data_IF_448874837077
#
_entry.id   IF_448874837077
#
_cell.length_a   1.000
_cell.length_b   1.000
_cell.length_c   1.000
_cell.angle_alpha   90.00
_cell.angle_beta   90.00
_cell.angle_gamma   90.00
#
_symmetry.space_group_name_H-M   'P 1'
#
loop_
_entity.id
_entity.type
_entity.pdbx_description
1 polymer ?
#
# COMPACT_ATOMS: atom_id res chain seq x y z
N UNK A 1 -26.74 -29.33 -9.45
CA UNK A 1 -26.43 -28.28 -9.56
C UNK A 1 -26.14 -28.05 -11.58
N UNK A 2 -27.28 -26.92 -11.72
CA UNK A 2 -27.46 -27.11 -12.84
C UNK A 2 -26.35 -25.47 -13.50
N UNK A 3 -25.93 -26.25 -14.99
CA UNK A 3 -24.72 -25.70 -15.72
C UNK A 3 -25.44 -24.30 -16.67
N UNK A 4 -25.24 -23.42 -16.56
CA UNK A 4 -26.25 -21.91 -17.04
C UNK A 4 -25.54 -21.45 -18.11
N UNK A 5 -25.54 -21.37 -19.77
CA UNK A 5 -24.50 -21.08 -20.24
C UNK A 5 -25.27 -19.51 -20.42
N UNK A 6 -24.61 -18.39 -20.87
CA UNK A 6 -24.28 -17.08 -21.02
C UNK A 6 -24.08 -16.98 -22.20
N UNK A 7 -24.87 -16.13 -23.25
CA UNK A 7 -24.51 -15.67 -24.50
C UNK A 7 -24.30 -14.03 -24.36
N UNK A 8 -22.83 -13.74 -24.70
CA UNK A 8 -22.69 -12.31 -24.88
C UNK A 8 -21.67 -11.69 -25.89
N UNK A 9 -21.53 -10.27 -26.59
CA UNK A 9 -20.85 -9.88 -27.41
C UNK A 9 -19.54 -9.56 -26.74
N UNK A 10 -19.52 -9.04 -25.32
CA UNK A 10 -18.43 -8.47 -24.66
C UNK A 10 -18.34 -9.21 -23.55
N UNK A 11 -17.46 -9.35 -23.21
CA UNK A 11 -16.81 -10.28 -21.54
C UNK A 11 -15.45 -9.32 -20.73
N UNK A 12 -16.02 -8.77 -19.75
CA UNK A 12 -14.90 -8.34 -18.88
C UNK A 12 -14.69 -9.13 -17.78
N UNK A 13 -13.11 -9.85 -17.76
CA UNK A 13 -12.65 -10.54 -16.41
C UNK A 13 -12.23 -9.68 -15.51
N UNK A 14 -13.14 -9.87 -13.78
CA UNK A 14 -12.60 -9.75 -13.00
C UNK A 14 -12.53 -10.03 -11.90
N UNK A 15 -11.82 -11.48 -12.03
CA UNK A 15 -11.66 -12.28 -10.75
C UNK A 15 -10.97 -12.17 -9.74
N UNK A 16 -10.30 -10.98 -10.12
CA UNK A 16 -9.43 -10.57 -8.59
C UNK A 16 -8.13 -11.39 -8.75
N UNK A 17 -7.22 -11.19 -7.12
CA UNK A 17 -6.64 -11.75 -6.55
C UNK A 17 -7.02 -13.12 -5.66
N UNK A 18 -5.76 -13.87 -4.74
CA UNK A 18 -6.00 -14.20 -3.70
C UNK A 18 -4.69 -14.56 -2.85
N UNK A 19 -4.40 -14.49 -1.45
CA UNK A 19 -3.34 -14.61 -0.77
C UNK A 19 -2.52 -15.42 -1.51
N UNK A 20 -1.55 -14.66 -1.31
CA UNK A 20 0.22 -15.72 -1.94
C UNK A 20 0.26 -16.28 -0.35
N UNK A 21 0.54 -17.63 -1.12
CA UNK A 21 1.24 -18.91 0.10
C UNK A 21 2.86 -19.04 -0.26
N UNK A 22 3.67 -19.21 1.05
CA UNK A 22 4.88 -19.39 1.08
C UNK A 22 5.11 -20.90 0.51
N UNK A 23 5.77 -21.40 0.07
CA UNK A 23 6.37 -22.84 -0.35
C UNK A 23 7.06 -23.75 0.69
N UNK A 24 6.34 -25.03 0.91
CA UNK A 24 6.20 -25.77 2.13
C UNK A 24 5.46 -25.45 3.30
N UNK A 25 4.97 -24.29 3.35
CA UNK A 25 4.14 -23.26 4.53
C UNK A 25 2.67 -23.93 3.91
N UNK A 26 1.85 -24.73 4.98
CA UNK A 26 0.70 -25.05 4.74
C UNK A 26 -0.26 -24.21 5.49
N UNK A 27 -1.36 -23.42 4.52
CA UNK A 27 -2.13 -23.07 5.52
C UNK A 27 -3.51 -23.41 5.70
N UNK A 28 -3.43 -23.97 6.73
CA UNK A 28 -4.75 -24.75 7.42
C UNK A 28 -6.22 -24.03 7.69
N UNK A 29 -5.80 -22.24 7.57
CA UNK A 29 -7.10 -21.77 8.18
C UNK A 29 -7.32 -21.90 9.45
N UNK A 30 -7.07 -22.68 10.57
CA UNK A 30 -6.94 -22.65 12.00
C UNK A 30 -5.82 -21.97 12.43
N UNK A 31 -4.33 -22.55 12.32
CA UNK A 31 -3.32 -22.28 12.68
C UNK A 31 -2.52 -21.61 12.24
N UNK A 32 -2.34 -21.12 10.68
CA UNK A 32 -1.86 -20.82 9.69
C UNK A 32 -2.91 -20.08 8.89
N UNK A 33 -2.58 -19.11 8.90
CA UNK A 33 -4.00 -18.06 8.36
C UNK A 33 -4.22 -17.17 7.34
N UNK A 34 -4.76 -17.11 6.40
CA UNK A 34 -4.54 -15.93 5.34
C UNK A 34 -5.47 -14.34 6.18
N UNK A 35 -5.39 -13.55 5.25
CA UNK A 35 -6.04 -12.49 5.18
C UNK A 35 -7.93 -12.76 5.48
N UNK A 36 -8.04 -13.99 4.64
CA UNK A 36 -9.32 -14.04 4.50
C UNK A 36 -10.34 -15.24 5.45
N UNK A 37 -9.21 -15.55 6.43
CA UNK A 37 -9.56 -16.32 7.30
C UNK A 37 -9.68 -15.34 8.54
N UNK A 38 -8.80 -14.35 8.96
CA UNK A 38 -8.65 -13.52 9.79
C UNK A 38 -9.73 -12.50 9.81
N UNK A 39 -10.28 -12.14 8.66
CA UNK A 39 -11.36 -11.16 8.81
C UNK A 39 -13.12 -12.56 9.14
N UNK A 40 -13.03 -13.13 9.59
CA UNK A 40 -14.16 -14.26 9.88
C UNK A 40 -13.89 -14.92 11.16
N UNK A 41 -12.61 -14.40 11.94
CA UNK A 41 -12.50 -14.95 13.53
C UNK A 41 -13.72 -15.19 14.70
N UNK A 42 -13.69 -15.62 15.54
CA UNK A 42 -14.64 -15.29 16.52
C UNK A 42 -13.78 -14.92 17.59
N UNK A 43 -12.80 -15.51 18.16
CA UNK A 43 -12.11 -15.05 19.02
C UNK A 43 -10.85 -14.97 18.78
N UNK A 44 -10.06 -13.87 19.10
CA UNK A 44 -8.79 -13.70 19.18
C UNK A 44 -7.27 -14.33 20.04
N UNK A 45 -6.67 -14.67 19.29
CA UNK A 45 -5.00 -15.58 20.04
C UNK A 45 -4.70 -14.63 20.95
N UNK A 46 -3.99 -15.03 22.06
CA UNK A 46 -3.59 -14.17 22.56
C UNK A 46 -2.13 -13.76 21.87
N UNK A 47 -1.45 -14.78 21.22
CA UNK A 47 -0.40 -13.97 20.52
C UNK A 47 -0.88 -14.24 18.63
N UNK A 48 0.09 -13.70 17.77
CA UNK A 48 0.43 -13.64 16.76
C UNK A 48 1.68 -13.28 16.25
N UNK A 49 1.95 -14.45 15.37
CA UNK A 49 3.14 -13.78 14.05
C UNK A 49 2.27 -13.46 13.09
N UNK A 50 2.88 -12.20 12.02
CA UNK A 50 2.58 -11.57 11.13
C UNK A 50 3.73 -11.77 9.91
N UNK A 51 3.75 -12.44 8.82
CA UNK A 51 4.27 -12.87 7.64
C UNK A 51 4.38 -11.94 6.47
N UNK A 52 5.35 -10.77 6.70
CA UNK A 52 4.95 -9.91 5.44
C UNK A 52 4.50 -8.91 6.42
N UNK A 53 5.79 -7.75 6.22
CA UNK A 53 5.43 -6.18 6.80
C UNK A 53 5.17 -5.57 5.95
N UNK A 54 4.60 -6.14 4.50
CA UNK A 54 3.39 -5.07 3.72
C UNK A 54 1.79 -4.29 4.25
N UNK A 55 1.51 -3.88 3.17
CA UNK A 55 0.49 -2.95 3.62
C UNK A 55 -0.98 -3.66 4.52
N UNK A 56 -1.06 -4.74 3.96
CA UNK A 56 -1.99 -6.02 4.85
C UNK A 56 -1.25 -6.24 5.99
N UNK A 57 0.06 -6.45 6.55
CA UNK A 57 0.74 -7.09 7.48
C UNK A 57 0.58 -5.85 8.39
N UNK A 58 1.22 -4.74 7.99
CA UNK A 58 1.11 -3.90 8.97
C UNK A 58 -0.35 -3.23 9.50
N UNK A 59 -1.53 -2.90 8.68
CA UNK A 59 -2.56 -2.89 9.39
C UNK A 59 -3.24 -3.79 10.04
N UNK A 60 -3.64 -5.21 9.80
CA UNK A 60 -3.54 -6.21 10.64
C UNK A 60 -2.56 -5.84 11.76
N UNK A 61 -1.57 -5.56 11.75
CA UNK A 61 -0.72 -5.70 13.60
C UNK A 61 -1.05 -4.57 14.04
N UNK A 62 -1.78 -3.58 13.56
CA UNK A 62 -2.32 -2.46 14.20
C UNK A 62 -3.27 -2.82 14.68
N UNK A 63 -4.55 -3.24 14.02
CA UNK A 63 -5.39 -3.95 14.49
C UNK A 63 -5.67 -4.74 15.48
N UNK A 64 -4.84 -5.94 15.37
CA UNK A 64 -4.66 -6.62 16.41
C UNK A 64 -3.83 -6.13 17.50
N UNK A 65 -2.69 -5.61 17.87
CA UNK A 65 -2.15 -4.77 19.43
C UNK A 65 -3.19 -3.94 19.59
N UNK A 66 -4.12 -2.96 19.03
CA UNK A 66 -5.19 -2.32 19.47
C UNK A 66 -6.41 -2.79 19.99
N UNK A 67 -5.88 -4.73 19.96
CA UNK A 67 -8.03 -4.90 20.54
C UNK A 67 -6.47 -6.27 21.41
N UNK A 68 -5.50 -5.80 21.63
CA UNK A 68 -4.60 -6.43 22.88
C UNK A 68 -3.91 -7.44 22.60
N UNK A 69 -3.75 -8.14 21.40
CA UNK A 69 -3.12 -9.30 20.88
C UNK A 69 -1.79 -9.01 21.01
N UNK A 70 -0.60 -10.07 21.79
CA UNK A 70 0.39 -9.73 21.41
C UNK A 70 1.05 -10.52 19.76
N UNK A 71 1.51 -8.98 19.32
CA UNK A 71 1.86 -9.00 17.88
C UNK A 71 3.25 -9.29 17.10
N UNK A 72 3.78 -9.94 16.61
CA UNK A 72 5.29 -10.03 16.21
C UNK A 72 5.36 -10.05 14.53
N UNK A 73 5.74 -9.23 13.94
CA UNK A 73 5.64 -9.09 12.42
C UNK A 73 7.00 -9.28 12.01
N UNK A 74 7.67 -10.29 10.89
CA UNK A 74 8.41 -10.51 10.32
C UNK A 74 8.21 -9.88 8.77
N UNK A 75 9.47 -9.53 8.18
CA UNK A 75 9.82 -9.40 6.90
C UNK A 75 10.76 -9.26 6.29
N UNK A 76 10.81 -10.43 5.54
CA UNK A 76 12.30 -10.72 4.44
C UNK A 76 13.25 -9.25 4.25
N UNK A 77 12.72 -8.70 3.52
CA UNK A 77 13.67 -6.95 3.41
C UNK A 77 13.57 -6.42 4.39
N UNK A 78 14.41 -5.28 4.29
CA UNK A 78 15.41 -4.54 5.79
C UNK A 78 14.46 -3.61 6.11
N UNK A 79 13.09 -3.43 5.52
CA UNK A 79 11.79 -2.70 5.98
C UNK A 79 10.95 -2.72 5.66
N UNK A 80 9.67 -2.28 6.69
CA UNK A 80 8.63 -2.14 6.28
C UNK A 80 7.99 -1.47 5.58
N UNK A 81 6.44 -1.83 4.78
CA UNK A 81 6.16 -0.71 3.73
C UNK A 81 6.64 -0.46 2.36
N UNK A 82 7.70 -1.45 2.26
CA UNK A 82 9.12 -1.26 1.52
C UNK A 82 8.83 -0.16 -0.03
N UNK A 83 7.41 -0.34 -0.51
CA UNK A 83 7.49 0.56 -1.58
C UNK A 83 7.26 2.01 -1.43
N UNK A 84 6.85 2.25 -0.34
CA UNK A 84 6.99 3.82 0.55
C UNK A 84 8.21 4.75 0.49
N UNK A 85 8.50 6.04 0.74
CA UNK A 85 9.89 6.71 0.91
C UNK A 85 10.48 5.98 1.95
N UNK A 86 11.76 6.09 2.01
CA UNK A 86 12.43 5.25 3.14
C UNK A 86 12.07 6.33 4.04
N UNK A 87 12.37 7.30 4.76
CA UNK A 87 12.23 8.24 5.60
C UNK A 87 10.44 7.84 6.39
N UNK A 88 9.51 7.86 5.34
CA UNK A 88 7.94 7.30 5.95
C UNK A 88 8.06 6.11 6.85
N UNK A 89 8.36 5.29 5.87
CA UNK A 89 8.61 3.40 6.32
C UNK A 89 9.37 3.64 7.81
N UNK A 90 10.45 4.40 7.79
CA UNK A 90 11.47 4.44 8.82
C UNK A 90 10.53 4.63 10.43
N UNK A 91 9.62 6.07 9.95
CA UNK A 91 8.80 6.78 11.19
C UNK A 91 7.86 5.70 11.74
N UNK A 92 7.22 5.33 10.22
CA UNK A 92 5.89 4.48 10.82
C UNK A 92 6.75 3.10 11.89
N UNK A 93 7.58 2.21 11.32
CA UNK A 93 8.27 1.27 11.79
C UNK A 93 8.72 2.15 13.79
N UNK A 94 8.90 3.07 13.73
CA UNK A 94 9.33 3.38 15.42
C UNK A 94 8.67 3.44 15.98
N UNK A 95 7.18 4.32 15.47
CA UNK A 95 5.31 4.26 15.92
C UNK A 95 4.65 2.97 16.73
N UNK A 96 5.06 1.96 15.55
CA UNK A 96 4.36 0.52 15.77
C UNK A 96 5.63 -0.03 16.72
N UNK A 97 6.70 0.55 17.25
CA UNK A 97 7.21 -0.66 17.97
C UNK A 97 6.99 0.00 19.04
N UNK A 98 6.79 1.46 19.31
CA UNK A 98 6.50 2.39 20.33
C UNK A 98 5.24 1.82 20.99
N UNK A 99 4.08 1.47 20.01
CA UNK A 99 3.12 1.24 20.37
C UNK A 99 3.15 -0.71 20.60
N UNK A 100 3.80 -1.43 21.19
CA UNK A 100 3.80 -2.59 21.28
C UNK A 100 4.35 -3.48 20.63
N UNK A 101 4.30 -2.99 19.43
CA UNK A 101 4.31 -4.27 18.10
C UNK A 101 6.05 -4.81 18.24
N UNK A 102 6.29 -6.42 17.86
CA UNK A 102 7.78 -6.40 17.60
C UNK A 102 7.74 -6.63 16.12
N UNK A 103 8.55 -5.65 15.98
CA UNK A 103 8.88 -5.67 13.82
C UNK A 103 10.01 -6.01 14.06
N UNK A 104 10.29 -6.94 13.36
CA UNK A 104 11.89 -7.49 13.09
C UNK A 104 11.80 -8.00 11.24
N UNK A 105 12.99 -6.97 10.69
CA UNK A 105 13.10 -7.07 9.14
C UNK A 105 14.21 -7.86 9.01
N UNK A 106 14.77 -7.99 8.00
CA UNK A 106 15.39 -8.77 7.43
C UNK A 106 15.70 -10.40 7.63
N UNK A 107 14.19 -10.82 8.06
CA UNK A 107 13.85 -11.99 8.63
C UNK A 107 12.79 -12.94 7.95
N UNK A 108 13.46 -14.19 8.02
CA UNK A 108 12.60 -15.37 7.04
C UNK A 108 11.66 -16.31 7.97
N UNK A 109 10.59 -16.38 7.02
CA UNK A 109 10.11 -17.66 8.42
C UNK A 109 10.69 -18.96 7.16
N UNK A 110 11.11 -19.85 7.70
CA UNK A 110 11.33 -21.15 7.55
C UNK A 110 10.69 -22.77 7.11
N UNK A 111 10.38 -22.25 8.40
CA UNK A 111 9.78 -23.86 8.97
C UNK A 111 7.93 -23.54 10.10
N UNK A 112 6.90 -24.43 10.12
CA UNK A 112 5.58 -24.19 10.73
C UNK A 112 5.83 -25.85 11.21
N UNK A 113 5.77 -25.62 12.91
CA UNK A 113 5.64 -27.18 13.50
C UNK A 113 4.39 -26.54 14.47
N UNK A 114 3.21 -27.43 14.83
CA UNK A 114 2.03 -27.22 15.48
C UNK A 114 2.98 -28.14 16.80
N UNK A 115 2.28 -27.88 17.86
CA UNK A 115 2.63 -29.25 19.22
C UNK A 115 1.45 -28.54 20.41
N UNK A 116 1.03 -29.42 21.12
CA UNK A 116 0.24 -28.89 21.95
C UNK A 116 -0.60 -27.68 21.98
N UNK A 117 -1.42 -27.76 20.55
CA UNK A 117 -2.01 -26.36 20.05
C UNK A 117 -1.33 -25.16 20.06
N UNK A 118 0.14 -25.03 20.47
CA UNK A 118 1.20 -23.86 19.92
C UNK A 118 1.64 -24.28 18.66
N UNK A 119 1.46 -22.42 17.96
CA UNK A 119 2.75 -22.57 16.63
C UNK A 119 3.79 -22.75 17.27
N UNK A 120 4.82 -23.17 16.38
CA UNK A 120 6.68 -22.71 16.65
C UNK A 120 6.76 -22.53 15.44
N UNK A 121 7.24 -21.26 15.14
CA UNK A 121 7.70 -20.61 14.16
C UNK A 121 8.99 -20.96 13.75
N UNK A 122 10.11 -21.35 13.23
CA UNK A 122 11.18 -21.37 13.14
C UNK A 122 11.33 -19.89 11.59
N UNK A 123 12.37 -18.95 12.58
CA UNK A 123 12.26 -17.99 11.71
C UNK A 123 14.23 -17.59 11.40
N UNK A 124 15.01 -17.27 10.33
CA UNK A 124 15.92 -17.12 10.24
C UNK A 124 16.48 -15.42 10.08
N UNK A 125 17.20 -14.79 10.95
CA UNK A 125 17.49 -13.53 11.01
C UNK A 125 19.01 -13.54 10.01
N UNK A 126 19.52 -13.26 8.97
CA UNK A 126 20.84 -13.26 8.72
C UNK A 126 21.58 -15.02 8.83
N UNK A 127 21.95 -15.44 9.89
CA UNK A 127 22.56 -16.59 10.04
C UNK A 127 21.59 -17.03 11.41
N UNK A 128 21.15 -16.61 12.23
CA UNK A 128 20.68 -17.31 13.47
C UNK A 128 19.31 -17.55 13.09
N UNK A 129 19.27 -18.78 13.51
CA UNK A 129 18.27 -19.38 13.60
C UNK A 129 17.33 -19.00 14.81
N UNK A 130 15.81 -18.64 15.08
CA UNK A 130 15.31 -18.75 16.12
C UNK A 130 13.83 -19.08 16.02
N UNK A 131 13.11 -19.67 17.17
CA UNK A 131 11.83 -20.55 17.32
C UNK A 131 10.59 -19.13 17.92
N UNK A 132 10.19 -18.80 17.24
CA UNK A 132 8.95 -17.51 17.53
C UNK A 132 7.70 -18.73 17.89
N UNK A 133 7.43 -18.72 19.13
CA UNK A 133 5.89 -19.80 19.86
C UNK A 133 4.96 -18.64 20.29
N UNK A 134 3.51 -19.24 19.31
CA UNK A 134 2.68 -17.95 18.95
C UNK A 134 1.48 -19.00 18.90
N UNK A 135 0.22 -18.36 18.74
CA UNK A 135 -1.00 -19.08 19.09
C UNK A 135 -1.87 -19.45 17.41
N UNK A 136 -0.90 -18.24 16.74
CA UNK A 136 -1.92 -18.25 15.28
C UNK A 136 -0.56 -17.58 14.38
N UNK A 137 -0.39 -18.15 13.14
CA UNK A 137 0.56 -17.10 12.20
C UNK A 137 -0.60 -16.84 11.33
N UNK A 138 -0.61 -15.24 11.04
CA UNK A 138 -1.35 -14.95 9.71
C UNK A 138 0.07 -14.76 8.54
N UNK A 139 0.01 -15.71 7.36
CA UNK A 139 0.27 -15.35 5.91
C UNK A 139 0.10 -13.85 5.00
N UNK A 140 0.97 -12.11 4.98
CA UNK A 140 0.55 -11.22 4.81
C UNK A 140 1.75 -11.50 3.58
N UNK A 141 2.25 -12.21 2.69
CA UNK A 141 3.35 -12.01 2.35
C UNK A 141 2.97 -11.27 0.53
N UNK A 142 1.83 -10.86 -0.04
CA UNK A 142 1.32 -10.40 -0.94
C UNK A 142 -0.13 -11.14 -1.68
N UNK A 143 0.04 -10.91 -2.91
CA UNK A 143 -1.31 -11.61 -3.64
C UNK A 143 -1.13 -11.56 -4.63
N UNK A 144 -1.70 -13.03 -5.41
CA UNK A 144 -1.41 -13.22 -6.75
C UNK A 144 -2.77 -13.48 -7.47
N UNK A 145 -2.61 -13.20 -8.77
CA UNK A 145 -3.79 -12.84 -9.64
C UNK A 145 -4.96 -14.28 -9.94
N UNK A 146 -5.80 -14.14 -9.36
CA UNK A 146 -6.88 -15.72 -9.26
C UNK A 146 -7.55 -16.33 -10.43
N UNK A 147 -6.80 -16.84 -11.40
CA UNK A 147 -7.35 -17.56 -12.56
C UNK A 147 -8.68 -18.50 -12.00
N UNK A 148 -8.40 -18.85 -10.85
CA UNK A 148 -9.43 -19.64 -10.41
C UNK A 148 -11.16 -19.90 -11.20
N UNK A 149 -11.90 -20.86 -11.33
CA UNK A 149 -12.61 -21.25 -12.21
C UNK A 149 -12.91 -20.54 -14.12
N UNK A 150 -11.63 -20.22 -14.19
CA UNK A 150 -11.48 -19.73 -15.79
C UNK A 150 -10.66 -21.02 -16.59
N UNK A 151 -11.45 -21.33 -17.57
CA UNK A 151 -10.75 -21.96 -18.51
C UNK A 151 -10.02 -21.53 -19.64
N UNK A 152 -8.95 -20.44 -18.93
CA UNK A 152 -7.98 -19.90 -19.91
C UNK A 152 -7.60 -20.60 -21.15
N UNK A 153 -6.99 -21.64 -20.98
CA UNK A 153 -6.44 -22.62 -21.78
C UNK A 153 -6.97 -23.17 -22.99
N UNK A 154 -8.61 -23.24 -22.95
CA UNK A 154 -9.79 -23.89 -23.80
C UNK A 154 -9.88 -22.37 -24.82
N UNK A 155 -9.69 -21.58 -24.45
CA UNK A 155 -10.06 -19.49 -25.31
C UNK A 155 -8.94 -19.44 -25.53
N UNK A 156 -7.42 -19.51 -25.47
CA UNK A 156 -6.41 -19.32 -25.37
C UNK A 156 -6.41 -17.60 -25.39
N UNK A 157 -6.83 -17.21 -24.46
CA UNK A 157 -6.26 -16.21 -23.86
C UNK A 157 -4.58 -15.90 -23.28
N UNK A 158 -4.14 -14.85 -23.40
CA UNK A 158 -2.76 -15.07 -23.31
C UNK A 158 -2.58 -14.83 -21.60
N UNK A 159 -1.13 -15.46 -21.01
CA UNK A 159 -0.75 -15.11 -19.99
C UNK A 159 0.62 -15.17 -19.51
N UNK A 160 1.23 -14.23 -18.55
CA UNK A 160 2.34 -14.37 -17.67
C UNK A 160 2.15 -14.40 -16.70
N UNK A 161 2.83 -15.53 -15.84
CA UNK A 161 3.07 -15.75 -14.27
C UNK A 161 1.69 -15.81 -13.91
N UNK A 162 0.93 -16.23 -14.32
CA UNK A 162 -1.06 -15.94 -13.96
C UNK A 162 -1.42 -15.01 -14.35
N UNK A 163 -1.13 -13.60 -14.44
CA UNK A 163 -2.09 -12.73 -14.77
C UNK A 163 -1.75 -12.73 -16.31
N UNK A 164 -3.53 -12.41 -16.81
CA UNK A 164 -3.71 -11.80 -17.78
C UNK A 164 -3.17 -10.42 -18.64
N UNK A 165 -2.79 -10.94 -19.89
CA UNK A 165 -2.19 -9.99 -20.40
C UNK A 165 -3.13 -9.16 -21.08
N UNK A 166 -3.00 -8.07 -20.89
CA UNK A 166 -3.91 -6.95 -21.79
C UNK A 166 -2.83 -5.86 -22.07
N UNK A 167 -3.66 -4.82 -23.08
CA UNK A 167 -3.21 -3.59 -23.57
C UNK A 167 -3.59 -2.75 -22.76
N UNK A 168 -3.48 -1.08 -22.99
CA UNK A 168 -3.90 0.31 -22.34
C UNK A 168 -5.06 0.57 -22.38
N UNK A 169 -6.37 -0.22 -23.25
CA UNK A 169 -7.55 -0.10 -23.06
C UNK A 169 -8.33 -1.43 -22.58
N UNK A 170 -7.37 -1.64 -21.91
CA UNK A 170 -7.75 -3.29 -20.89
C UNK A 170 -8.68 -4.63 -22.05
N UNK A 171 -8.04 -4.66 -23.01
CA UNK A 171 -7.99 -5.58 -24.31
C UNK A 171 -7.37 -6.58 -23.78
N UNK A 172 -8.16 -8.32 -23.84
CA UNK A 172 -6.87 -9.34 -24.21
C UNK A 172 -6.74 -9.24 -25.69
N UNK A 173 -5.90 -10.87 -25.72
CA UNK A 173 -5.53 -10.94 -27.42
C UNK A 173 -7.31 -11.65 -27.89
N UNK A 174 -8.42 -11.92 -27.33
CA UNK A 174 -9.14 -12.21 -27.61
C UNK A 174 -10.06 -10.98 -27.86
N UNK A 175 -10.49 -10.64 -28.98
CA UNK A 175 -11.70 -9.56 -29.91
C UNK A 175 -13.21 -9.81 -28.80
N UNK A 176 -14.11 -8.56 -28.20
CA UNK A 176 -14.21 -8.70 -27.62
C UNK A 176 -14.00 -8.91 -25.77
N UNK A 177 -13.33 -9.49 -25.82
CA UNK A 177 -12.25 -9.69 -23.74
C UNK A 177 -11.92 -9.04 -23.55
N UNK A 178 -12.06 -8.41 -22.40
CA UNK A 178 -11.13 -7.61 -21.74
C UNK A 178 -11.14 -8.33 -19.90
N UNK A 179 -10.33 -7.60 -19.30
CA UNK A 179 -9.73 -7.93 -18.16
C UNK A 179 -9.20 -7.14 -16.97
N UNK A 180 -9.72 -6.67 -16.25
CA UNK A 180 -9.26 -5.78 -15.10
C UNK A 180 -9.18 -5.87 -13.68
N UNK A 181 -8.35 -5.36 -12.82
CA UNK A 181 -8.06 -5.17 -11.43
C UNK A 181 -6.77 -6.68 -11.72
N UNK A 182 -7.05 -6.71 -9.94
CA UNK A 182 -5.94 -7.60 -9.59
C UNK A 182 -5.30 -9.10 -11.16
N UNK A 183 -6.48 -9.39 -11.17
CA UNK A 183 -6.11 -10.27 -12.32
C UNK A 183 -4.82 -10.16 -13.58
N UNK A 184 -4.49 -8.76 -13.55
CA UNK A 184 -3.65 -8.38 -14.73
C UNK A 184 -2.35 -8.25 -14.25
N UNK A 185 -2.64 -8.43 -12.51
CA UNK A 185 -1.39 -7.88 -12.16
C UNK A 185 -0.23 -7.09 -12.00
N UNK A 186 -1.04 -5.61 -12.46
CA UNK A 186 -0.85 -4.67 -12.41
C UNK A 186 -0.98 -4.08 -10.96
N UNK A 187 -1.08 -3.07 -10.72
CA UNK A 187 -1.17 -2.49 -9.24
C UNK A 187 -2.60 -2.97 -8.56
N UNK A 188 -2.35 -3.56 -7.46
CA UNK A 188 -3.25 -4.22 -6.95
C UNK A 188 -4.28 -3.62 -5.99
N UNK A 189 -5.09 -2.31 -6.45
CA UNK A 189 -5.37 -1.35 -5.33
C UNK A 189 -7.21 -1.07 -6.26
N UNK A 190 -8.19 -1.14 -4.96
CA UNK A 190 -9.39 -1.29 -5.37
C UNK A 190 -9.62 0.33 -5.71
N UNK A 191 -9.41 1.18 -6.37
CA UNK A 191 -9.77 2.95 -7.02
C UNK A 191 -8.92 2.11 -8.42
N UNK A 192 -7.67 1.54 -8.39
CA UNK A 192 -7.20 1.17 -10.19
C UNK A 192 -7.86 0.40 -10.40
N UNK A 193 -8.41 -0.77 -10.60
CA UNK A 193 -9.31 -1.86 -10.90
C UNK A 193 -10.34 -1.14 -11.23
N UNK A 194 -10.98 0.06 -10.30
CA UNK A 194 -12.08 0.39 -10.87
C UNK A 194 -12.22 1.22 -12.01
N UNK A 195 -11.09 2.30 -11.63
CA UNK A 195 -10.62 3.03 -13.08
C UNK A 195 -10.34 2.22 -14.34
N UNK A 196 -9.55 0.85 -14.47
CA UNK A 196 -9.46 -0.18 -15.25
C UNK A 196 -10.94 -0.46 -15.80
N UNK A 197 -11.91 -1.08 -14.88
CA UNK A 197 -13.37 -1.30 -14.79
C UNK A 197 -13.91 -0.20 -16.15
N UNK A 198 -13.87 1.24 -15.93
CA UNK A 198 -14.27 1.73 -16.43
C UNK A 198 -13.76 2.28 -17.92
N UNK A 199 -12.21 2.31 -18.11
CA UNK A 199 -11.59 1.80 -19.09
C UNK A 199 -12.21 0.70 -20.28
N UNK A 200 -11.95 -0.34 -19.44
CA UNK A 200 -12.94 -1.70 -20.19
C UNK A 200 -14.12 -1.11 -21.13
N UNK A 201 -14.90 -0.73 -19.95
CA UNK A 201 -16.74 -0.49 -20.54
C UNK A 201 -17.03 0.93 -21.61
N UNK A 202 -15.93 1.82 -21.20
CA UNK A 202 -16.21 3.15 -22.56
C UNK A 202 -15.10 2.54 -23.89
N UNK A 203 -14.37 1.61 -23.41
CA UNK A 203 -13.92 0.64 -24.96
C UNK A 203 -14.66 -0.40 -25.48
N UNK A 204 -15.63 -0.69 -24.49
CA UNK A 204 -16.98 -1.75 -24.98
C UNK A 204 -17.56 -0.79 -25.84
N UNK A 205 -18.21 0.56 -24.93
CA UNK A 205 -19.27 1.02 -25.71
C UNK A 205 -18.87 1.99 -27.23
N UNK A 206 -17.38 1.27 -27.49
CA UNK A 206 -16.87 2.48 -28.63
C UNK A 206 -16.06 3.25 -28.38
N UNK A 207 -15.76 4.16 -27.47
CA UNK A 207 -14.87 5.38 -26.73
C UNK A 207 -13.79 4.78 -27.31
N UNK A 208 -12.74 6.25 -27.36
CA UNK A 208 -10.92 5.50 -27.20
C UNK A 208 -10.52 6.10 -25.66
N UNK A 209 -10.36 5.26 -24.53
CA UNK A 209 -9.93 5.08 -23.63
C UNK A 209 -8.98 4.36 -23.30
N UNK A 210 -8.02 5.10 -22.33
CA UNK A 210 -6.59 4.50 -22.06
C UNK A 210 -6.41 4.65 -20.69
N UNK A 211 -5.92 3.37 -19.84
CA UNK A 211 -5.75 3.70 -18.51
C UNK A 211 -4.48 4.35 -18.22
N UNK A 212 -4.10 4.94 -17.16
CA UNK A 212 -2.95 6.25 -16.97
C UNK A 212 -2.83 5.81 -15.77
N UNK A 213 -1.31 4.85 -14.95
CA UNK A 213 -1.68 5.17 -14.02
C UNK A 213 -0.65 5.67 -13.31
N UNK A 214 0.34 6.80 -13.88
CA UNK A 214 1.19 7.59 -13.30
C UNK A 214 0.92 8.05 -12.12
N UNK A 215 -0.20 8.31 -11.96
CA UNK A 215 -0.85 8.97 -10.41
C UNK A 215 -1.91 8.28 -10.06
N UNK A 216 -1.19 7.11 -8.83
CA UNK A 216 -2.49 6.89 -8.30
C UNK A 216 -2.06 6.99 -6.71
N UNK A 217 -2.70 7.27 -6.02
CA UNK A 217 -2.11 7.53 -4.54
C UNK A 217 -2.63 5.98 -4.07
N UNK A 218 -1.40 5.64 -3.27
CA UNK A 218 -1.33 4.72 -2.03
C UNK A 218 -1.27 4.82 -1.05
N UNK A 219 -2.60 4.22 0.12
CA UNK A 219 -2.93 4.73 1.17
C UNK A 219 -3.21 3.43 2.35
N UNK A 220 -2.13 3.74 3.41
CA UNK A 220 -2.14 2.53 4.22
C UNK A 220 -3.04 3.12 5.86
N UNK A 221 -3.95 1.99 6.40
CA UNK A 221 -4.78 2.42 7.39
C UNK A 221 -4.25 2.07 8.67
N UNK A 222 -3.00 2.53 8.51
CA UNK A 222 -2.54 2.00 9.71
C UNK A 222 -2.57 3.82 11.00
N UNK A 223 -2.65 3.39 12.59
CA UNK A 223 -2.34 4.55 13.47
C UNK A 223 -0.62 4.65 13.78
N UNK A 224 -0.02 5.64 12.93
CA UNK A 224 -0.98 7.28 12.30
C UNK A 224 -0.97 6.29 10.85
N UNK A 225 -2.09 7.22 10.06
CA UNK A 225 -2.11 7.23 8.87
C UNK A 225 -1.18 6.74 7.63
N UNK A 226 -0.72 5.75 7.17
CA UNK A 226 0.16 6.54 5.71
C UNK A 226 -0.19 6.55 4.75
N UNK A 227 0.04 8.15 3.44
CA UNK A 227 -0.37 7.70 2.45
C UNK A 227 0.82 8.22 1.67
N UNK A 228 0.84 8.64 0.08
CA UNK A 228 1.32 8.86 -0.77
C UNK A 228 1.18 8.66 -2.25
N UNK A 229 1.61 9.60 -3.20
CA UNK A 229 1.30 9.70 -4.85
C UNK A 229 2.69 10.04 -5.26
N UNK A 230 3.13 9.88 -6.58
CA UNK A 230 4.24 9.90 -7.23
C UNK A 230 5.28 9.37 -6.50
N UNK A 231 6.36 9.83 -7.33
CA UNK A 231 7.50 9.27 -6.75
C UNK A 231 8.42 9.51 -5.78
N UNK A 232 8.59 8.20 -4.86
CA UNK A 232 9.89 8.23 -3.52
C UNK A 232 11.02 8.84 -3.81
N UNK A 233 11.83 9.85 -3.19
CA UNK A 233 13.26 10.14 -3.00
C UNK A 233 14.35 9.48 -3.89
N UNK A 234 13.97 7.96 -3.08
CA UNK A 234 15.11 6.70 -3.83
C UNK A 234 14.41 6.61 -5.60
N UNK A 235 13.24 6.84 -5.70
CA UNK A 235 12.86 6.51 -7.26
C UNK A 235 13.52 7.63 -7.85
N UNK A 236 12.80 8.93 -7.71
CA UNK A 236 13.01 10.25 -8.48
C UNK A 236 14.62 10.53 -9.16
N UNK A 237 16.01 9.90 -7.84
CA UNK A 237 17.29 10.06 -7.77
C UNK A 237 17.47 8.66 -8.75
N UNK A 238 16.78 7.68 -8.49
CA UNK A 238 17.38 6.50 -9.69
C UNK A 238 16.78 7.08 -11.13
N UNK A 239 15.80 7.80 -11.57
CA UNK A 239 15.31 7.68 -12.34
C UNK A 239 16.13 8.95 -13.00
N UNK A 240 17.02 9.40 -12.02
CA UNK A 240 18.16 10.73 -12.74
C UNK A 240 17.70 12.25 -12.62
N UNK A 241 16.28 12.56 -11.70
CA UNK A 241 16.10 13.73 -11.65
C UNK A 241 17.40 14.40 -10.24
N UNK A 242 17.05 15.75 -10.23
CA UNK A 242 17.85 16.12 -9.33
C UNK A 242 16.77 17.04 -8.54
N UNK A 243 16.54 16.52 -7.16
CA UNK A 243 15.54 16.93 -6.14
C UNK A 243 15.66 18.22 -5.39
N UNK A 244 14.68 18.59 -4.93
CA UNK A 244 14.62 19.60 -3.54
C UNK A 244 13.56 18.99 -2.84
N UNK A 245 13.46 18.67 -1.37
CA UNK A 245 12.29 18.67 -0.85
C UNK A 245 12.05 19.00 0.44
N UNK A 246 10.74 19.17 0.81
CA UNK A 246 9.88 20.40 2.11
C UNK A 246 9.31 19.15 2.76
N UNK A 247 9.90 19.66 3.91
CA UNK A 247 8.22 18.95 5.58
C UNK A 247 8.15 19.59 5.89
N UNK A 248 7.04 19.22 6.50
CA UNK A 248 6.58 19.44 7.50
C UNK A 248 5.68 19.09 8.59
N UNK A 249 6.24 18.93 10.14
CA UNK A 249 5.43 17.71 11.13
C UNK A 249 4.41 18.13 11.41
N UNK A 250 3.71 17.34 11.85
CA UNK A 250 2.83 17.75 12.68
C UNK A 250 2.80 17.94 13.92
N UNK A 251 3.75 17.51 14.94
CA UNK A 251 3.68 18.85 16.04
C UNK A 251 3.96 20.07 15.87
N UNK A 252 4.30 20.58 14.59
CA UNK A 252 4.17 22.17 14.17
C UNK A 252 2.64 22.77 14.00
N UNK A 253 2.18 21.43 13.69
CA UNK A 253 0.73 21.69 13.19
C UNK A 253 -0.31 22.53 14.47
N UNK A 254 -1.22 23.35 15.01
CA UNK A 254 -2.10 23.66 16.00
C UNK A 254 -3.44 22.55 15.87
N UNK A 255 -3.85 21.91 14.75
CA UNK A 255 -5.02 21.53 14.77
C UNK A 255 -4.79 19.88 15.60
N UNK A 256 -3.40 19.26 14.66
CA UNK A 256 -2.96 18.13 15.40
C UNK A 256 -2.83 18.27 16.69
N UNK A 257 -2.49 19.30 17.29
CA UNK A 257 -2.11 19.17 18.62
C UNK A 257 -3.67 19.60 19.17
N UNK A 258 -4.19 20.17 18.62
CA UNK A 258 -5.63 20.24 19.40
C UNK A 258 -6.56 18.88 19.21
N UNK A 259 -6.16 17.65 18.39
CA UNK A 259 -6.86 16.49 18.11
C UNK A 259 -5.63 15.23 19.38
N UNK A 260 -4.73 15.99 20.00
CA UNK A 260 -3.39 15.07 20.53
C UNK A 260 -3.12 14.06 19.20
N UNK A 261 -2.91 14.11 18.20
CA UNK A 261 -2.48 13.20 17.00
C UNK A 261 -1.62 14.35 16.28
N UNK A 262 -0.18 14.33 16.70
CA UNK A 262 1.45 15.04 16.81
C UNK A 262 2.12 14.06 15.81
N UNK A 263 1.53 13.05 15.97
CA UNK A 263 2.43 11.83 14.96
C UNK A 263 3.04 12.06 13.84
N UNK A 264 4.11 11.94 13.02
CA UNK A 264 4.73 12.03 11.66
C UNK A 264 4.73 13.59 10.85
N UNK A 265 5.00 13.46 9.66
CA UNK A 265 5.18 14.28 8.83
C UNK A 265 4.64 14.40 7.79
N UNK A 266 4.37 15.65 7.12
CA UNK A 266 4.02 15.38 5.07
C UNK A 266 5.74 15.86 4.55
N UNK A 267 6.08 15.32 3.76
CA UNK A 267 7.27 15.33 2.97
C UNK A 267 7.08 15.50 1.35
N UNK A 268 7.37 16.80 0.82
CA UNK A 268 6.72 16.85 -0.35
C UNK A 268 8.47 16.52 -1.50
N UNK A 269 7.82 16.31 -2.76
CA UNK A 269 9.49 15.96 -3.43
C UNK A 269 9.30 16.49 -5.00
N UNK A 270 10.05 17.67 -5.25
CA UNK A 270 10.40 18.41 -6.37
C UNK A 270 11.62 18.50 -7.40
N UNK A 271 11.43 18.14 -8.95
CA UNK A 271 12.23 18.05 -9.12
C UNK A 271 12.59 19.56 -9.61
N UNK A 272 14.19 19.59 -9.21
CA UNK A 272 14.83 21.18 -9.18
C UNK A 272 15.18 21.60 -10.79
N UNK A 273 14.91 21.24 -11.08
CA UNK A 273 15.24 21.18 -12.92
C UNK A 273 14.14 22.19 -13.38
N UNK A 274 12.68 21.33 -13.29
CA UNK A 274 11.40 21.71 -13.72
C UNK A 274 10.43 22.58 -12.63
N UNK A 275 11.14 22.46 -11.56
CA UNK A 275 10.08 23.16 -10.08
C UNK A 275 9.05 22.32 -10.19
N UNK A 276 8.46 21.04 -10.74
CA UNK A 276 7.98 20.51 -10.28
C UNK A 276 7.13 19.66 -9.63
N UNK A 277 6.49 19.14 -8.70
CA UNK A 277 6.19 18.70 -7.73
C UNK A 277 5.88 17.46 -8.33
N UNK A 278 6.95 15.89 -8.19
CA UNK A 278 6.97 15.01 -8.09
C UNK A 278 6.33 13.54 -7.32
N UNK A 279 5.98 14.31 -6.12
CA UNK A 279 6.12 13.13 -5.07
C UNK A 279 5.14 13.74 -3.55
N UNK A 280 4.27 13.27 -3.52
CA UNK A 280 3.70 14.06 -1.67
C UNK A 280 3.91 12.54 -0.81
N UNK A 281 4.07 12.62 0.02
CA UNK A 281 3.95 11.50 1.28
C UNK A 281 3.88 11.76 2.46
N UNK A 282 2.87 11.27 2.94
CA UNK A 282 2.46 11.68 4.53
C UNK A 282 2.51 10.71 5.36
N UNK A 283 2.54 10.98 6.64
CA UNK A 283 2.89 10.47 7.85
C UNK A 283 2.08 10.66 9.04
N UNK A 284 0.42 10.46 9.20
CA UNK A 284 0.11 11.10 10.39
C UNK A 284 -1.09 11.23 9.67
N UNK A 285 -2.08 12.32 11.14
CA UNK A 285 -3.68 11.75 11.06
C UNK A 285 -4.63 12.37 9.42
N UNK A 286 -5.24 11.68 9.54
CA UNK A 286 -5.93 11.96 8.53
C UNK A 286 -5.42 11.55 6.71
N UNK A 287 -3.89 11.06 6.90
CA UNK A 287 -3.31 11.38 5.50
C UNK A 287 -3.59 10.40 4.45
N UNK A 288 -4.43 9.41 4.36
CA UNK A 288 -5.65 9.36 3.58
C UNK A 288 -6.39 10.44 2.71
N UNK A 289 -7.08 11.05 3.18
CA UNK A 289 -7.78 12.20 2.71
C UNK A 289 -6.82 14.06 2.34
N UNK A 290 -5.91 13.52 3.12
CA UNK A 290 -4.64 15.20 2.69
C UNK A 290 -4.07 15.02 1.58
N UNK A 291 -3.33 13.29 1.36
CA UNK A 291 -3.16 12.71 -0.02
C UNK A 291 -3.51 13.18 -1.63
N UNK A 292 -4.94 13.39 -1.25
CA UNK A 292 -6.02 13.74 -2.73
C UNK A 292 -5.34 14.86 -2.63
N UNK A 293 -4.88 15.95 -2.08
CA UNK A 293 -4.47 17.52 -2.99
C UNK A 293 -2.89 17.23 -3.55
N UNK A 294 -2.21 15.87 -2.92
CA UNK A 294 -0.92 15.82 -3.70
C UNK A 294 -1.39 15.35 -5.62
N UNK A 295 -2.19 14.18 -5.17
CA UNK A 295 -2.73 14.03 -6.79
C UNK A 295 -3.09 14.80 -7.40
N UNK A 296 -4.31 15.73 -7.05
CA UNK A 296 -4.31 16.78 -8.15
C UNK A 296 -3.11 18.16 -8.43
N UNK A 297 -2.07 18.13 -7.33
CA UNK A 297 -0.81 18.38 -7.81
C UNK A 297 0.03 17.80 -8.86
N UNK A 298 0.06 16.62 -9.16
CA UNK A 298 0.36 15.98 -9.20
C UNK A 298 -0.16 16.01 -10.90
N UNK A 299 -1.54 15.84 -10.98
CA UNK A 299 -1.94 16.20 -12.35
C UNK A 299 -1.98 17.27 -12.89
N UNK A 300 -1.99 18.30 -12.50
CA UNK A 300 -1.64 19.23 -12.86
C UNK A 300 -0.88 19.93 -13.39
N UNK A 301 0.43 19.14 -12.68
CA UNK A 301 1.72 19.52 -12.79
C UNK A 301 2.64 20.58 -12.00
N UNK A 302 1.88 20.62 -10.89
CA UNK A 302 1.53 22.02 -9.97
C UNK A 302 3.58 22.27 -9.73
N UNK A 303 3.76 23.39 -9.02
CA UNK A 303 4.72 23.97 -8.71
C UNK A 303 4.92 24.88 -7.55
N UNK A 304 5.59 24.61 -6.61
CA UNK A 304 5.90 25.18 -5.41
C UNK A 304 5.30 26.93 -5.02
N UNK A 305 5.80 27.04 -6.22
CA UNK A 305 5.24 29.05 -6.58
C UNK A 305 4.02 29.27 -6.48
N UNK A 306 3.13 28.02 -7.25
CA UNK A 306 0.95 28.22 -7.36
C UNK A 306 0.83 28.01 -5.94
N UNK A 307 1.53 27.74 -4.93
CA UNK A 307 0.96 27.32 -3.56
C UNK A 307 1.07 28.71 -2.60
N UNK A 308 1.91 29.45 -2.86
CA UNK A 308 2.12 31.17 -2.19
C UNK A 308 1.06 32.01 -1.81
N UNK A 309 -0.13 31.94 -2.67
CA UNK A 309 -1.33 32.89 -2.14
C UNK A 309 -3.02 31.99 -2.33
N UNK A 310 -2.46 30.15 -1.96
CA UNK A 310 -3.34 29.57 -1.90
C UNK A 310 -4.22 30.09 -0.30
N UNK A 311 -4.70 30.34 0.13
CA UNK A 311 -6.05 30.72 1.66
C UNK A 311 -6.01 29.12 1.81
N UNK A 312 -5.51 28.74 2.79
CA UNK A 312 -5.66 27.68 3.29
C UNK A 312 -6.78 28.03 4.97
N UNK A 313 -7.58 26.51 5.26
CA UNK A 313 -8.07 27.42 6.30
C UNK A 313 -7.72 26.75 7.94
N UNK A 314 -7.73 28.01 8.92
CA UNK A 314 -7.13 27.88 9.87
C UNK A 314 -8.10 27.64 11.35
N UNK A 315 -7.66 26.66 12.08
CA UNK A 315 -6.63 25.60 12.01
C UNK A 315 -7.18 24.29 11.59
N UNK A 316 -6.33 23.42 10.02
CA UNK A 316 -6.87 22.23 9.89
C UNK A 316 -5.25 21.70 9.80
N UNK A 317 -5.57 20.17 8.84
CA UNK A 317 -4.56 18.99 8.94
C UNK A 317 -3.97 19.34 7.83
N UNK A 318 -4.85 20.25 6.82
CA UNK A 318 -4.75 20.48 5.52
C UNK A 318 -3.28 21.74 5.21
N UNK A 319 -2.88 22.28 6.31
CA UNK A 319 -2.25 23.63 6.75
C UNK A 319 -0.62 23.20 6.34
N UNK A 320 -0.63 21.89 7.12
CA UNK A 320 0.83 21.00 6.69
C UNK A 320 1.30 21.09 5.58
N UNK A 321 0.08 20.71 4.48
CA UNK A 321 0.36 20.35 3.09
C UNK A 321 0.93 21.41 2.74
N UNK A 322 0.32 22.84 2.63
CA UNK A 322 0.94 24.21 2.27
C UNK A 322 1.75 24.60 3.25
N UNK A 323 2.69 24.21 4.15
CA UNK A 323 3.77 24.35 5.01
C UNK A 323 4.26 23.63 4.38
N UNK A 324 4.55 22.19 4.04
CA UNK A 324 5.67 21.39 3.34
C UNK A 324 5.89 21.86 2.44
N UNK A 325 5.13 22.39 1.38
CA UNK A 325 5.78 22.99 0.34
C UNK A 325 6.47 24.05 0.07
N UNK A 326 5.69 25.09 1.33
CA UNK A 326 6.86 25.97 1.06
C UNK A 326 8.47 26.14 1.74
N UNK A 327 8.32 24.81 2.45
CA UNK A 327 9.31 24.72 2.81
C UNK A 327 10.48 24.12 2.15
N UNK A 328 9.81 23.74 0.86
CA UNK A 328 10.96 23.19 -0.36
C UNK A 328 12.05 24.38 -0.38
N UNK A 329 11.55 25.52 -0.61
CA UNK A 329 12.15 26.33 -0.87
C UNK A 329 12.75 27.76 0.54
N UNK A 330 12.75 27.15 1.92
CA UNK A 330 12.70 27.34 3.23
C UNK A 330 11.77 28.88 3.28
N UNK A 331 10.65 28.32 2.79
CA UNK A 331 9.55 29.67 3.13
C UNK A 331 8.38 29.09 3.87
N UNK A 332 8.53 28.07 4.74
CA UNK A 332 7.67 27.97 5.79
C UNK A 332 7.28 28.23 6.77
N UNK A 333 6.18 29.09 7.51
CA UNK A 333 6.13 30.26 8.57
C UNK A 333 5.93 29.52 9.88
N UNK A 334 5.37 28.41 9.80
CA UNK A 334 5.51 27.77 11.22
C UNK A 334 6.28 27.05 12.00
N UNK A 335 7.76 26.88 10.85
CA UNK A 335 8.71 26.42 11.42
C UNK A 335 9.82 27.79 11.89
N UNK A 336 10.86 27.14 12.99
CA UNK A 336 12.23 28.00 12.99
C UNK A 336 13.05 27.53 11.77
N UNK A 337 13.32 29.08 11.08
CA UNK A 337 14.08 29.30 9.96
C UNK A 337 14.91 28.36 9.82
N UNK A 338 15.23 27.49 8.83
CA UNK A 338 16.50 27.15 8.36
C UNK A 338 18.08 28.01 8.38
N UNK A 339 18.57 28.30 8.91
CA UNK A 339 19.94 29.13 8.81
C UNK A 339 20.85 28.88 7.84
#
# INVERSE_FOLDING_TARGET
TGQITVESKNIIIATGSVPATIPGITVDGKYVITSDELLSVTELPESILIVGGGVIGVEFACILNNLGVKVTVIEMLDRIIPTEDTEISGLLKQFLIKDGIDIRVSTVLKKVDIKDNTVEATVCSESKQEIIKVDKILIATGRIPSLHGLDISSVNIKTDKNRIIVNNRMQTNIEGVYAVGDITGGILLAHVASAEGIVAAENIAGLDSVIDCKIVPNCIFTSPEVASVGLTESKAISAGYKIKSGKFPFIANSRAITMDETRGLIKVIVDSQTESIIGIHIIGPEATELIMQGSLALKLETIPEEFKRIIYAHPTLSESVLESVHDVNKEAIDLPKKV
#
